data_IF_462701409610
#
_entry.id   IF_462701409610
#
_cell.length_a   1.000
_cell.length_b   1.000
_cell.length_c   1.000
_cell.angle_alpha   90.00
_cell.angle_beta   90.00
_cell.angle_gamma   90.00
#
_symmetry.space_group_name_H-M   'P 1'
#
loop_
_entity.id
_entity.type
_entity.pdbx_description
1 polymer ?
#
# COMPACT_ATOMS: atom_id res chain seq x y z
N UNK A 1 12.20 17.68 7.48
CA UNK A 1 10.88 17.23 6.32
C UNK A 1 11.39 16.94 5.10
N UNK A 2 10.45 16.80 3.89
CA UNK A 2 10.67 16.76 2.90
C UNK A 2 12.16 17.39 2.03
N UNK A 3 12.35 16.17 0.96
CA UNK A 3 13.58 16.69 0.49
C UNK A 3 13.08 16.46 -0.90
N UNK A 4 13.75 17.13 -2.14
CA UNK A 4 13.61 16.46 -3.48
C UNK A 4 14.12 15.29 -3.78
N UNK A 5 13.40 14.10 -4.36
CA UNK A 5 13.99 13.07 -4.35
C UNK A 5 13.30 11.85 -3.56
N UNK A 6 12.19 12.54 -2.55
CA UNK A 6 11.27 11.73 -2.14
C UNK A 6 10.10 11.58 -2.25
N UNK A 7 9.55 10.48 -2.16
CA UNK A 7 8.01 10.65 -2.65
C UNK A 7 7.06 9.82 -1.52
N UNK A 8 6.08 10.55 -1.28
CA UNK A 8 5.01 9.69 -0.56
C UNK A 8 3.87 9.06 -1.49
N UNK A 9 3.84 8.07 -1.20
CA UNK A 9 3.04 6.94 -1.57
C UNK A 9 1.76 6.72 -0.81
N UNK A 10 0.33 6.67 -1.08
CA UNK A 10 -0.98 6.77 -0.45
C UNK A 10 -1.72 5.59 -1.29
N UNK A 11 -1.90 4.79 -0.57
CA UNK A 11 -3.33 3.32 -0.77
C UNK A 11 -4.99 4.14 -0.24
N UNK A 12 -5.64 3.59 -1.29
CA UNK A 12 -6.53 4.27 -0.97
C UNK A 12 -8.11 3.10 -1.03
N UNK A 13 -9.39 3.93 -0.36
CA UNK A 13 -10.66 3.43 -1.60
C UNK A 13 -11.57 4.73 -1.27
N UNK A 14 -12.19 4.84 -2.20
CA UNK A 14 -12.68 5.56 -1.92
C UNK A 14 -14.68 4.86 -1.98
N UNK A 15 -15.32 5.52 -1.03
CA UNK A 15 -16.53 4.70 -0.41
C UNK A 15 -17.18 4.94 -1.79
N UNK A 16 -18.47 3.53 -2.11
CA UNK A 16 -19.25 3.63 -2.84
C UNK A 16 -20.36 4.71 -2.97
N UNK A 17 -20.79 4.75 -1.74
CA UNK A 17 -22.25 5.55 -1.41
C UNK A 17 -22.37 7.34 -0.91
N UNK A 18 -21.57 7.76 -1.80
CA UNK A 18 -21.24 9.41 -1.64
C UNK A 18 -22.21 9.85 -2.62
N UNK A 19 -22.99 10.94 -2.15
CA UNK A 19 -23.71 11.87 -2.94
C UNK A 19 -23.06 13.08 -2.77
N UNK A 20 -22.31 13.27 -1.75
CA UNK A 20 -20.94 14.76 -2.43
C UNK A 20 -20.04 14.65 -1.63
N UNK A 21 -19.19 13.72 -2.12
CA UNK A 21 -18.17 13.33 -0.96
C UNK A 21 -16.70 14.38 -1.94
N UNK A 22 -15.63 14.83 -0.81
CA UNK A 22 -14.59 15.32 -0.92
C UNK A 22 -13.72 14.58 0.13
N UNK A 23 -12.46 14.40 -0.29
CA UNK A 23 -11.32 14.42 0.72
C UNK A 23 -10.08 14.94 0.51
N UNK A 24 -9.18 15.31 1.14
CA UNK A 24 -8.14 15.66 1.08
C UNK A 24 -6.76 15.41 1.32
N UNK A 25 -5.67 15.54 1.13
CA UNK A 25 -4.34 15.36 1.83
C UNK A 25 -3.63 16.55 1.60
N UNK A 26 -3.15 16.68 2.72
CA UNK A 26 -2.47 18.23 3.03
C UNK A 26 -1.23 17.77 3.63
N UNK A 27 -0.23 18.58 2.93
CA UNK A 27 1.34 18.57 3.86
C UNK A 27 1.43 19.68 4.40
N UNK A 28 1.75 19.33 5.51
CA UNK A 28 1.24 20.39 6.78
C UNK A 28 2.63 20.86 7.36
N UNK A 29 3.07 21.86 7.24
CA UNK A 29 4.37 22.75 7.75
C UNK A 29 4.25 22.87 9.37
N UNK A 30 5.30 22.74 9.76
CA UNK A 30 5.85 22.27 11.50
C UNK A 30 5.22 23.83 12.15
N UNK A 31 5.15 23.31 13.12
CA UNK A 31 4.78 24.35 14.83
C UNK A 31 4.23 25.81 14.73
N UNK A 32 4.43 26.87 13.62
CA UNK A 32 3.72 27.98 14.26
C UNK A 32 1.83 27.88 13.92
N UNK A 33 1.84 28.46 14.95
CA UNK A 33 0.33 29.04 14.91
C UNK A 33 -0.59 29.55 13.76
N UNK A 34 0.20 29.71 12.46
CA UNK A 34 0.17 29.81 11.10
C UNK A 34 -1.05 28.45 10.92
N UNK A 35 -0.49 27.08 10.85
CA UNK A 35 -1.03 25.54 10.48
C UNK A 35 -0.62 25.99 9.58
N UNK A 36 0.30 26.72 8.83
CA UNK A 36 0.43 26.24 6.53
C UNK A 36 0.41 25.26 6.27
N UNK A 37 0.06 25.24 5.03
CA UNK A 37 -0.09 24.05 4.26
C UNK A 37 0.70 23.97 2.93
N UNK A 38 1.95 23.55 2.80
CA UNK A 38 2.32 23.42 1.60
C UNK A 38 1.37 22.97 -0.02
N UNK A 39 0.88 22.02 0.92
CA UNK A 39 0.63 21.14 -0.80
C UNK A 39 -1.04 20.73 0.16
N UNK A 40 -1.98 20.98 -0.67
CA UNK A 40 -3.45 20.84 -0.58
C UNK A 40 -3.89 20.35 -1.82
N UNK A 41 -4.48 18.88 -1.74
CA UNK A 41 -4.53 18.28 -2.76
C UNK A 41 -5.93 17.56 -2.36
N UNK A 42 -6.68 17.73 -3.02
CA UNK A 42 -8.09 17.90 -2.86
C UNK A 42 -9.33 17.63 -3.83
N UNK A 43 -9.97 16.41 -3.98
CA UNK A 43 -10.91 15.94 -5.24
C UNK A 43 -11.81 16.04 -4.65
N UNK A 44 -12.93 16.43 -5.61
CA UNK A 44 -14.63 16.94 -4.87
C UNK A 44 -15.17 16.23 -6.28
N UNK A 45 -16.18 15.69 -5.62
CA UNK A 45 -17.01 14.70 -6.20
C UNK A 45 -17.81 15.55 -6.07
N UNK A 46 -17.85 16.83 -6.60
CA UNK A 46 -19.60 17.82 -6.62
C UNK A 46 -20.58 18.27 -7.90
N UNK A 47 -20.29 17.06 -8.53
CA UNK A 47 -21.11 17.03 -9.74
C UNK A 47 -20.40 17.98 -11.03
N UNK A 48 -19.67 18.80 -10.71
CA UNK A 48 -18.39 19.39 -11.56
C UNK A 48 -17.26 19.06 -11.18
N UNK A 49 -16.65 17.55 -10.80
CA UNK A 49 -15.95 16.88 -10.53
C UNK A 49 -14.92 17.38 -11.16
N UNK A 50 -13.47 17.81 -10.13
CA UNK A 50 -12.20 18.61 -9.74
C UNK A 50 -11.82 17.85 -8.89
N UNK A 51 -10.30 18.29 -8.98
CA UNK A 51 -9.03 18.27 -7.69
C UNK A 51 -8.69 19.64 -8.07
N UNK A 52 -8.98 20.38 -6.60
CA UNK A 52 -8.23 21.27 -5.92
C UNK A 52 -6.78 21.39 -5.48
N UNK A 53 -5.73 21.84 -6.13
CA UNK A 53 -3.98 22.41 -5.82
C UNK A 53 -4.35 23.54 -5.34
N UNK A 54 -4.29 23.87 -4.01
CA UNK A 54 -3.34 25.15 -3.31
C UNK A 54 -2.77 25.13 -2.11
N UNK A 55 -2.47 26.01 -1.77
CA UNK A 55 -1.16 26.17 -0.60
C UNK A 55 -2.33 27.21 0.47
N UNK A 56 -2.39 26.93 2.04
CA UNK A 56 -2.37 27.35 2.78
C UNK A 56 -1.36 28.39 3.68
N UNK A 57 -1.36 29.86 3.74
CA UNK A 57 -0.17 30.54 4.19
C UNK A 57 -0.70 32.18 5.07
N UNK A 58 -0.28 31.88 6.56
CA UNK A 58 -0.47 32.93 7.16
C UNK A 58 -1.50 33.13 7.52
N UNK A 59 -2.22 32.12 7.84
CA UNK A 59 -4.27 32.17 7.96
C UNK A 59 -4.99 32.35 6.60
N UNK A 60 -4.43 32.23 5.31
CA UNK A 60 -5.31 32.22 4.12
C UNK A 60 -5.22 31.48 3.07
N UNK A 61 -5.73 30.94 2.78
CA UNK A 61 -5.37 30.06 1.24
C UNK A 61 -4.61 30.89 0.07
N UNK A 62 -4.33 30.13 -0.85
CA UNK A 62 -3.33 30.87 -1.97
C UNK A 62 -4.44 31.09 -3.34
N UNK A 63 -4.09 30.96 -4.12
CA UNK A 63 -5.02 31.21 -5.35
C UNK A 63 -4.99 29.29 -6.09
N UNK A 64 -6.56 29.49 -6.09
CA UNK A 64 -6.63 27.32 -6.29
C UNK A 64 -6.08 27.13 -7.56
N UNK A 65 -5.46 26.23 -8.02
CA UNK A 65 -5.43 25.52 -8.94
C UNK A 65 -6.27 24.67 -9.37
N UNK A 66 -7.25 24.66 -10.51
CA UNK A 66 -8.33 23.40 -10.26
C UNK A 66 -7.95 23.01 -11.97
N UNK A 67 -7.56 21.60 -11.52
CA UNK A 67 -7.89 20.78 -12.55
C UNK A 67 -9.27 19.95 -12.89
N UNK A 68 -9.93 20.26 -13.75
CA UNK A 68 -11.13 19.45 -14.22
C UNK A 68 -11.12 17.84 -15.15
N UNK A 69 -10.69 17.03 -14.22
CA UNK A 69 -10.38 16.09 -14.55
C UNK A 69 -10.37 15.04 -12.96
N UNK A 70 -11.10 14.07 -12.87
CA UNK A 70 -11.11 13.42 -12.10
C UNK A 70 -10.57 11.84 -11.98
N UNK A 71 -9.35 11.86 -11.63
CA UNK A 71 -8.48 10.59 -11.76
C UNK A 71 -8.86 9.41 -10.30
N UNK A 72 -9.87 9.63 -9.54
CA UNK A 72 -10.86 8.47 -8.71
C UNK A 72 -12.12 8.25 -9.38
N UNK A 73 -12.06 7.02 -8.29
CA UNK A 73 -13.64 6.63 -9.13
C UNK A 73 -14.34 6.28 -7.28
N UNK A 74 -15.14 6.48 -7.66
CA UNK A 74 -16.37 6.10 -6.31
C UNK A 74 -16.64 4.64 -6.19
N UNK A 75 -16.35 3.77 -4.83
CA UNK A 75 -16.33 1.80 -4.64
C UNK A 75 -15.26 1.91 -5.15
N UNK A 76 -14.09 2.59 -6.09
CA UNK A 76 -12.95 2.01 -6.31
C UNK A 76 -11.54 2.21 -5.57
N UNK A 77 -10.89 1.45 -5.25
CA UNK A 77 -9.46 1.96 -4.58
C UNK A 77 -8.65 2.74 -6.00
N UNK A 78 -7.69 3.37 -5.18
CA UNK A 78 -6.66 4.37 -5.68
C UNK A 78 -5.15 3.92 -4.94
N UNK A 79 -4.28 4.68 -5.98
CA UNK A 79 -3.00 4.55 -5.86
C UNK A 79 -2.45 6.35 -5.67
N UNK A 80 -1.91 7.08 -5.10
CA UNK A 80 -1.46 8.04 -5.14
C UNK A 80 -0.18 8.19 -4.72
N UNK A 81 0.83 8.93 -6.00
CA UNK A 81 2.40 9.38 -5.32
C UNK A 81 2.18 10.26 -5.71
N UNK A 82 3.23 11.56 -4.59
CA UNK A 82 3.33 12.78 -4.48
C UNK A 82 4.72 12.88 -4.20
N UNK A 83 5.57 12.51 -5.58
CA UNK A 83 6.67 13.21 -5.92
C UNK A 83 7.26 14.31 -5.00
N UNK A 84 8.54 14.78 -4.70
CA UNK A 84 9.19 15.91 -4.46
C UNK A 84 9.89 16.24 -5.04
N UNK A 85 9.89 17.14 -6.16
CA UNK A 85 10.84 17.12 -7.69
C UNK A 85 11.48 18.85 -7.35
N UNK A 86 12.20 18.99 -7.92
CA UNK A 86 13.10 20.33 -7.81
C UNK A 86 12.08 21.60 -8.19
N UNK A 87 11.49 21.88 -8.54
CA UNK A 87 9.77 22.79 -8.73
C UNK A 87 8.84 22.42 -8.62
N UNK A 88 8.39 21.73 -7.88
CA UNK A 88 7.13 21.38 -7.93
C UNK A 88 6.80 19.76 -7.17
N UNK A 89 5.44 19.73 -6.34
CA UNK A 89 5.30 18.13 -6.54
C UNK A 89 4.25 17.87 -7.47
N UNK A 90 4.62 16.52 -8.13
CA UNK A 90 3.94 15.76 -8.77
C UNK A 90 3.35 14.58 -8.68
N UNK A 91 2.29 14.63 -8.77
CA UNK A 91 1.03 13.68 -8.40
C UNK A 91 0.73 12.80 -9.77
N UNK A 92 1.30 11.79 -9.04
CA UNK A 92 0.57 10.54 -9.77
C UNK A 92 -0.53 9.77 -9.48
N UNK A 93 -1.49 9.32 -9.94
CA UNK A 93 -2.93 8.60 -9.31
C UNK A 93 -3.03 7.23 -10.30
N UNK A 94 -3.23 6.42 -9.85
CA UNK A 94 -2.84 4.93 -10.51
C UNK A 94 -2.03 4.94 -12.05
N UNK A 95 -0.80 5.22 -11.32
CA UNK A 95 0.38 4.81 -12.48
C UNK A 95 0.33 6.22 -13.03
N UNK A 96 -0.80 7.14 -13.19
CA UNK A 96 -1.39 7.82 -14.49
C UNK A 96 -0.49 9.42 -13.89
N UNK A 97 0.42 9.98 -14.65
CA UNK A 97 1.03 11.59 -14.16
C UNK A 97 -0.54 12.18 -14.34
N UNK A 98 -0.69 13.05 -13.27
CA UNK A 98 -2.13 13.90 -13.11
C UNK A 98 -2.06 15.16 -12.98
N UNK A 99 -0.93 15.69 -12.53
CA UNK A 99 -0.32 17.50 -11.92
C UNK A 99 0.09 17.08 -11.44
N UNK A 100 1.15 18.41 -11.69
CA UNK A 100 2.77 19.25 -11.23
C UNK A 100 2.36 20.48 -10.24
N UNK A 101 1.84 20.14 -9.06
CA UNK A 101 2.13 21.57 -8.28
C UNK A 101 3.31 22.51 -7.45
N UNK A 102 3.68 23.61 -8.49
CA UNK A 102 4.56 24.43 -7.96
C UNK A 102 4.80 24.50 -6.34
N UNK A 103 5.97 24.45 -6.13
CA UNK A 103 6.48 24.77 -4.41
C UNK A 103 5.84 26.12 -4.12
N UNK A 104 5.47 26.74 -3.76
CA UNK A 104 4.85 27.60 -2.65
C UNK A 104 5.61 27.65 -1.23
N UNK A 105 5.33 26.54 -1.03
CA UNK A 105 6.30 26.81 0.53
C UNK A 105 7.52 26.01 0.52
N UNK A 106 8.48 26.01 1.52
CA UNK A 106 10.14 25.59 1.39
C UNK A 106 9.23 23.80 1.64
N UNK A 107 9.79 22.77 1.15
CA UNK A 107 9.57 21.70 1.04
C UNK A 107 10.37 21.09 2.55
N UNK A 108 11.17 21.72 2.67
CA UNK A 108 11.91 21.57 3.96
C UNK A 108 11.09 21.91 5.04
N UNK A 109 10.14 22.39 5.26
CA UNK A 109 9.05 22.87 6.53
C UNK A 109 7.84 21.75 6.61
N UNK A 110 8.01 21.11 5.57
CA UNK A 110 6.66 19.86 5.30
C UNK A 110 7.19 19.11 6.82
N UNK A 111 6.51 18.62 7.56
CA UNK A 111 6.43 17.61 8.93
C UNK A 111 5.22 16.49 9.21
N UNK A 112 3.84 16.94 8.47
CA UNK A 112 2.98 16.67 8.68
C UNK A 112 2.16 15.68 7.53
N UNK A 113 1.66 14.60 7.03
CA UNK A 113 0.46 14.58 6.26
C UNK A 113 -0.78 14.09 7.01
N UNK A 114 -1.65 15.07 6.56
CA UNK A 114 -2.97 14.87 7.34
C UNK A 114 -4.24 14.58 5.67
N UNK A 115 -5.07 13.56 6.53
CA UNK A 115 -6.23 12.86 4.78
C UNK A 115 -7.21 13.43 6.25
N UNK A 116 -8.10 13.93 5.62
CA UNK A 116 -9.77 13.77 5.64
C UNK A 116 -10.57 13.56 4.75
N UNK A 117 -11.96 14.17 4.91
CA UNK A 117 -12.89 13.47 4.48
C UNK A 117 -13.52 12.08 3.99
N UNK A 118 -14.23 11.94 2.76
CA UNK A 118 -14.87 10.91 2.69
C UNK A 118 -13.65 9.83 2.34
N UNK A 119 -12.62 9.13 2.53
CA UNK A 119 -11.86 8.34 2.10
C UNK A 119 -11.16 7.08 3.04
N UNK A 120 -11.21 6.29 2.21
CA UNK A 120 -10.49 5.00 3.61
C UNK A 120 -8.85 4.93 3.42
N UNK A 121 -8.07 5.16 3.88
CA UNK A 121 -6.78 5.17 3.47
C UNK A 121 -6.13 3.79 4.69
N UNK A 122 -4.91 2.79 3.17
CA UNK A 122 -4.97 1.53 3.88
C UNK A 122 -3.03 1.67 4.43
N UNK A 123 -2.67 2.52 3.13
CA UNK A 123 -1.43 3.06 3.45
C UNK A 123 -0.85 4.36 3.15
N UNK A 124 -0.15 5.08 4.37
CA UNK A 124 1.23 6.27 3.87
C UNK A 124 2.72 5.70 4.19
N UNK A 125 3.01 5.34 3.17
CA UNK A 125 4.53 5.47 2.70
C UNK A 125 5.18 6.85 2.16
N UNK A 126 6.25 7.34 3.24
CA UNK A 126 7.34 8.08 2.99
C UNK A 126 8.51 7.61 2.33
N UNK A 127 9.14 7.26 1.22
CA UNK A 127 10.37 6.43 0.55
C UNK A 127 11.27 7.95 0.45
N UNK A 128 12.12 7.96 0.84
CA UNK A 128 13.34 8.97 0.61
C UNK A 128 14.77 7.98 0.31
N UNK A 129 15.59 8.52 -0.84
CA UNK A 129 17.13 8.33 -0.88
C UNK A 129 17.97 8.55 0.09
N UNK A 130 18.18 7.91 1.10
CA UNK A 130 18.93 8.04 2.26
C UNK A 130 20.83 8.25 1.32
N UNK A 131 21.27 9.46 1.02
CA UNK A 131 22.61 10.02 0.43
C UNK A 131 22.98 9.72 2.07
N UNK A 132 23.11 8.63 2.70
CA UNK A 132 24.14 8.42 3.65
C UNK A 132 25.02 8.81 3.89
N UNK A 133 25.91 9.65 4.54
CA UNK A 133 27.01 10.22 5.01
C UNK A 133 27.32 8.94 6.32
N UNK A 134 27.63 7.92 5.92
CA UNK A 134 28.73 6.91 6.47
C UNK A 134 29.61 5.96 5.84
N UNK A 135 31.00 5.70 5.86
CA UNK A 135 31.46 4.28 4.78
C UNK A 135 31.37 3.37 4.35
N UNK A 136 31.57 2.66 3.27
CA UNK A 136 31.97 1.71 2.86
C UNK A 136 30.94 0.59 2.33
N UNK A 137 30.17 0.34 1.43
CA UNK A 137 30.55 -0.44 0.68
C UNK A 137 29.35 -0.09 -0.81
N UNK A 138 30.48 0.45 -1.68
CA UNK A 138 29.71 1.39 -2.93
C UNK A 138 28.39 0.24 -3.72
N UNK A 139 27.72 1.61 -4.41
CA UNK A 139 27.13 1.27 -5.94
C UNK A 139 27.44 2.80 -6.46
N UNK A 140 28.60 2.83 -7.36
CA UNK A 140 28.70 3.92 -8.11
C UNK A 140 27.74 3.41 -9.52
N UNK A 141 26.74 4.78 -9.26
CA UNK A 141 25.74 4.51 -11.01
C UNK A 141 26.74 5.97 -11.50
N UNK A 142 27.45 5.72 -12.60
CA UNK A 142 28.27 6.50 -13.41
C UNK A 142 26.68 7.32 -14.33
N UNK A 143 26.89 8.64 -14.90
CA UNK A 143 26.64 9.18 -15.55
C UNK A 143 26.87 9.56 -17.06
N UNK A 144 25.83 9.07 -18.28
CA UNK A 144 26.47 9.34 -19.72
C UNK A 144 26.79 10.80 -19.63
N UNK A 145 27.75 11.22 -20.63
CA UNK A 145 27.60 12.45 -21.11
C UNK A 145 26.59 12.93 -22.04
N UNK A 146 26.63 14.31 -22.08
CA UNK A 146 25.53 15.07 -23.28
C UNK A 146 26.29 14.81 -24.94
N UNK A 147 25.31 14.33 -25.57
CA UNK A 147 25.35 15.27 -26.50
C UNK A 147 23.75 14.78 -26.79
N UNK A 148 23.13 15.58 -27.75
CA UNK A 148 21.50 15.21 -28.67
C UNK A 148 20.82 14.16 -29.05
N UNK A 149 19.66 13.81 -28.76
CA UNK A 149 18.29 14.05 -29.92
C UNK A 149 16.74 13.63 -28.53
N UNK A 150 16.97 14.88 -28.35
CA UNK A 150 15.56 14.87 -27.54
C UNK A 150 14.12 14.39 -28.43
N UNK A 151 13.85 13.27 -28.56
CA UNK A 151 12.73 12.31 -28.36
C UNK A 151 12.57 10.93 -27.92
N UNK A 152 11.75 10.75 -27.09
CA UNK A 152 12.00 9.38 -26.28
C UNK A 152 12.73 9.47 -25.03
N UNK A 153 12.71 10.79 -24.34
CA UNK A 153 12.83 10.36 -22.60
C UNK A 153 11.59 10.79 -22.01
N UNK A 154 10.58 9.75 -22.34
CA UNK A 154 9.41 8.83 -21.05
C UNK A 154 9.61 7.37 -21.34
N UNK A 155 10.49 6.97 -20.09
CA UNK A 155 10.12 5.43 -19.53
C UNK A 155 11.30 5.51 -18.90
N UNK A 156 11.00 5.01 -17.52
CA UNK A 156 11.96 4.89 -16.35
C UNK A 156 12.61 5.69 -15.84
N UNK A 157 11.41 6.67 -14.60
CA UNK A 157 11.72 6.48 -13.16
C UNK A 157 10.97 5.96 -12.67
N UNK A 158 10.73 4.63 -12.87
CA UNK A 158 9.61 4.02 -11.77
C UNK A 158 10.41 4.16 -10.36
N UNK A 159 9.94 4.96 -9.42
CA UNK A 159 10.36 5.20 -7.88
C UNK A 159 9.58 3.47 -7.54
N UNK A 160 10.69 2.62 -7.65
CA UNK A 160 10.62 1.25 -7.36
C UNK A 160 9.27 1.09 -6.28
N UNK A 161 8.02 0.61 -6.24
CA UNK A 161 7.86 0.05 -5.04
C UNK A 161 8.51 -1.50 -5.22
N UNK A 162 9.15 -1.78 -4.16
CA UNK A 162 9.56 -2.87 -4.13
C UNK A 162 9.03 -3.41 -4.08
N UNK A 163 7.78 -4.39 -5.09
CA UNK A 163 6.55 -5.21 -5.05
C UNK A 163 7.90 -6.19 -4.61
N UNK A 164 7.04 -7.18 -3.33
CA UNK A 164 7.94 -8.86 -3.31
C UNK A 164 7.64 -9.65 -4.02
N UNK A 165 8.84 -9.81 -4.78
CA UNK A 165 8.49 -10.78 -6.20
C UNK A 165 7.36 -12.17 -6.18
N UNK A 166 6.22 -12.28 -6.80
CA UNK A 166 4.97 -13.54 -6.21
C UNK A 166 6.05 -14.38 -7.55
N UNK A 167 6.01 -15.73 -6.98
CA UNK A 167 5.57 -16.77 -5.81
C UNK A 167 6.85 -15.88 -4.37
N UNK A 168 6.59 -15.36 -3.32
CA UNK A 168 7.24 -15.03 -2.50
C UNK A 168 7.17 -16.25 -1.26
N UNK A 169 8.61 -16.18 -0.98
CA UNK A 169 9.04 -17.46 0.30
C UNK A 169 10.20 -16.61 1.48
N UNK A 170 9.94 -17.16 2.34
CA UNK A 170 10.74 -16.29 3.66
C UNK A 170 10.53 -17.43 4.45
N UNK A 171 11.66 -17.39 5.46
CA UNK A 171 12.15 -18.26 6.50
C UNK A 171 11.19 -17.20 7.75
N UNK A 172 10.50 -18.32 8.76
CA UNK A 172 10.27 -17.24 10.19
C UNK A 172 11.54 -17.52 11.21
N UNK A 173 12.30 -16.46 10.97
CA UNK A 173 13.23 -16.71 12.51
C UNK A 173 12.55 -16.78 13.55
N UNK A 174 13.44 -17.36 14.67
CA UNK A 174 12.56 -17.37 15.69
C UNK A 174 11.52 -18.67 15.73
N UNK A 175 11.19 -19.07 14.77
CA UNK A 175 10.01 -19.83 14.21
C UNK A 175 8.43 -19.31 14.80
N UNK A 176 7.19 -20.20 14.98
CA UNK A 176 6.43 -19.80 15.07
C UNK A 176 5.92 -19.75 16.66
N UNK A 177 5.42 -18.89 17.87
CA UNK A 177 5.07 -18.64 19.06
C UNK A 177 3.90 -18.72 19.07
N UNK A 178 3.22 -18.55 20.44
CA UNK A 178 2.49 -17.57 20.56
C UNK A 178 2.62 -16.11 20.93
N UNK A 179 1.44 -15.47 20.37
CA UNK A 179 1.06 -13.34 19.91
C UNK A 179 2.29 -13.52 19.03
N UNK A 180 3.04 -14.27 18.36
CA UNK A 180 3.96 -13.82 16.81
C UNK A 180 2.51 -13.62 16.10
N UNK A 181 2.72 -12.26 15.36
CA UNK A 181 1.80 -11.78 14.32
C UNK A 181 2.10 -11.40 12.97
N UNK A 182 2.02 -11.96 11.78
CA UNK A 182 2.00 -11.43 10.39
C UNK A 182 1.57 -10.43 9.59
N UNK A 183 2.19 -9.53 9.92
CA UNK A 183 1.31 -7.99 8.57
C UNK A 183 1.67 -9.13 7.23
N UNK A 184 0.71 -8.21 6.42
CA UNK A 184 1.01 -8.46 5.02
C UNK A 184 -0.26 -7.53 4.17
N UNK A 185 0.79 -6.53 3.26
CA UNK A 185 -0.26 -5.57 2.61
C UNK A 185 -0.01 -5.94 1.46
N UNK A 186 -0.91 -5.45 0.77
CA UNK A 186 -1.46 -6.57 -1.07
C UNK A 186 -2.50 -5.94 -1.93
N UNK A 187 -2.20 -6.05 -3.03
CA UNK A 187 -3.03 -6.16 -3.43
C UNK A 187 -3.47 -7.30 -4.19
N UNK A 188 -5.13 -7.24 -4.60
CA UNK A 188 -5.51 -8.21 -5.87
C UNK A 188 -5.65 -7.64 -6.77
N UNK A 189 -4.69 -8.25 -7.91
CA UNK A 189 -5.35 -7.46 -9.61
C UNK A 189 -6.59 -7.46 -9.95
N UNK A 190 -6.58 -6.74 -10.63
CA UNK A 190 -7.92 -7.14 -11.68
C UNK A 190 -7.75 -8.46 -12.48
N UNK A 191 -9.09 -9.09 -12.25
CA UNK A 191 -9.45 -10.15 -13.16
C UNK A 191 -8.48 -11.78 -12.50
N UNK A 192 -7.48 -11.60 -11.30
CA UNK A 192 -7.34 -12.39 -10.67
C UNK A 192 -8.78 -13.32 -10.26
N UNK A 193 -7.92 -14.88 -10.15
CA UNK A 193 -8.46 -16.19 -9.88
C UNK A 193 -8.52 -16.52 -8.57
N UNK A 194 -7.47 -16.57 -7.88
CA UNK A 194 -7.13 -16.72 -6.70
C UNK A 194 -5.27 -16.90 -6.34
N UNK A 195 -5.40 -16.11 -4.52
CA UNK A 195 -4.50 -16.58 -4.25
C UNK A 195 -3.99 -17.38 -2.99
N UNK A 196 -3.29 -17.43 -2.83
CA UNK A 196 -2.74 -18.47 -1.43
C UNK A 196 -1.33 -17.61 -0.63
N UNK A 197 -1.93 -17.59 0.75
CA UNK A 197 -0.70 -17.62 1.65
C UNK A 197 -0.46 -18.82 2.82
N UNK A 198 0.46 -18.99 2.71
CA UNK A 198 0.99 -20.70 3.54
C UNK A 198 1.59 -20.56 4.12
N UNK A 199 1.65 -20.83 5.84
CA UNK A 199 2.28 -21.12 6.93
C UNK A 199 3.00 -22.88 6.88
N UNK A 200 4.20 -23.16 6.21
CA UNK A 200 4.88 -24.25 5.68
C UNK A 200 5.78 -24.53 7.04
N UNK A 201 5.54 -25.97 7.17
CA UNK A 201 6.83 -26.52 8.25
C UNK A 201 7.96 -27.29 7.14
N UNK A 202 9.18 -26.42 6.88
CA UNK A 202 9.67 -26.85 5.80
C UNK A 202 10.50 -27.86 5.43
N UNK A 203 10.61 -28.49 6.81
CA UNK A 203 11.83 -29.80 7.12
C UNK A 203 10.51 -30.98 6.81
N UNK A 204 9.08 -30.98 7.01
CA UNK A 204 8.42 -32.22 6.23
C UNK A 204 7.85 -31.33 5.21
N UNK A 205 7.52 -30.48 4.64
CA UNK A 205 6.82 -30.07 3.39
C UNK A 205 5.44 -29.83 3.90
N UNK A 206 4.90 -29.99 5.44
CA UNK A 206 3.32 -29.74 5.62
C UNK A 206 3.46 -27.86 5.43
N UNK A 207 2.09 -28.23 4.73
CA UNK A 207 1.10 -26.54 5.44
C UNK A 207 0.26 -26.50 6.83
N UNK A 208 0.91 -26.06 7.38
CA UNK A 208 -0.03 -25.59 8.90
C UNK A 208 -1.32 -24.73 8.87
N UNK A 209 -1.48 -23.67 7.85
CA UNK A 209 -2.27 -23.08 7.38
C UNK A 209 -2.07 -22.72 6.03
N UNK A 210 -3.32 -22.96 4.92
CA UNK A 210 -3.65 -22.83 3.34
C UNK A 210 -4.36 -22.20 3.76
N UNK A 211 -4.44 -20.71 3.34
CA UNK A 211 -5.52 -19.07 3.52
C UNK A 211 -5.18 -19.24 1.61
N UNK A 212 -6.46 -19.35 1.28
CA UNK A 212 -6.86 -19.46 -0.18
C UNK A 212 -7.89 -18.45 -0.52
N UNK A 213 -7.94 -17.37 -0.70
CA UNK A 213 -8.67 -16.43 -1.26
C UNK A 213 -8.84 -16.70 -3.02
N UNK A 214 -10.26 -17.50 -2.85
CA UNK A 214 -10.58 -17.66 -5.02
C UNK A 214 -11.50 -16.63 -4.84
N UNK A 215 -10.75 -15.63 -5.82
CA UNK A 215 -11.55 -14.48 -5.55
C UNK A 215 -12.74 -14.31 -6.99
N UNK A 216 -13.00 -14.72 -7.81
CA UNK A 216 -13.52 -15.00 -8.88
C UNK A 216 -15.05 -15.95 -8.47
N UNK A 217 -14.51 -16.89 -7.23
CA UNK A 217 -15.60 -17.81 -6.79
C UNK A 217 -16.48 -17.21 -5.61
N UNK A 218 -15.55 -15.53 -5.18
CA UNK A 218 -16.09 -15.27 -4.14
C UNK A 218 -16.20 -15.29 -2.63
N UNK A 219 -15.26 -16.59 -2.43
CA UNK A 219 -14.76 -17.38 -1.35
C UNK A 219 -13.55 -17.43 -0.59
N UNK A 220 -13.43 -17.44 0.68
CA UNK A 220 -11.90 -17.80 0.75
C UNK A 220 -11.81 -19.28 2.00
N UNK A 221 -11.46 -19.72 1.04
CA UNK A 221 -10.84 -21.48 1.77
C UNK A 221 -9.62 -21.74 2.30
N UNK A 222 -9.98 -22.21 3.41
CA UNK A 222 -9.02 -22.44 4.49
C UNK A 222 -8.83 -24.19 4.76
N UNK A 223 -7.12 -24.61 4.42
CA UNK A 223 -7.12 -25.70 5.11
C UNK A 223 -5.44 -26.39 5.85
N UNK A 224 -5.30 -27.35 6.03
CA UNK A 224 -3.74 -27.38 5.94
C UNK A 224 -3.27 -29.12 5.56
N UNK A 225 -2.59 -29.26 4.81
CA UNK A 225 -1.41 -30.67 3.76
C UNK A 225 -0.55 -30.89 4.68
N UNK A 226 -1.12 -32.15 5.67
CA UNK A 226 -0.06 -32.81 6.32
C UNK A 226 -0.23 -34.60 5.98
N UNK A 227 1.06 -34.82 5.67
CA UNK A 227 1.67 -36.01 5.27
C UNK A 227 1.02 -35.89 3.87
N UNK A 228 0.88 -34.82 2.94
CA UNK A 228 0.96 -34.76 1.88
C UNK A 228 -0.75 -34.93 0.80
N UNK A 229 -1.46 -34.99 2.34
CA UNK A 229 -2.53 -35.07 1.73
C UNK A 229 -3.19 -33.32 2.59
N UNK A 230 -4.65 -32.90 1.73
CA UNK A 230 -5.23 -31.98 1.68
C UNK A 230 -6.28 -32.60 3.54
N UNK A 231 -6.64 -31.86 4.40
CA UNK A 231 -7.87 -32.09 5.10
C UNK A 231 -8.72 -31.57 4.76
N UNK A 232 -9.87 -31.47 6.14
CA UNK A 232 -10.96 -31.00 5.44
C UNK A 232 -11.46 -29.61 5.23
N UNK A 233 -11.62 -28.95 4.46
CA UNK A 233 -11.80 -27.55 3.89
C UNK A 233 -12.62 -26.69 5.28
N UNK A 234 -12.59 -25.82 5.29
CA UNK A 234 -12.87 -24.61 6.16
C UNK A 234 -13.80 -23.21 4.78
N UNK A 235 -14.92 -22.99 4.76
CA UNK A 235 -14.99 -21.85 3.82
C UNK A 235 -16.43 -21.11 4.42
N UNK A 236 -16.69 -21.63 5.73
CA UNK A 236 -18.06 -20.49 6.02
C UNK A 236 -17.21 -19.08 6.34
N UNK A 237 -17.68 -17.89 6.01
CA UNK A 237 -17.41 -16.98 6.15
C UNK A 237 -18.49 -16.03 5.68
N UNK A 238 -18.76 -14.69 6.44
CA UNK A 238 -19.96 -13.78 6.20
C UNK A 238 -20.07 -12.87 5.22
N UNK A 239 -18.53 -12.84 4.53
CA UNK A 239 -17.83 -11.99 3.86
C UNK A 239 -16.66 -12.74 3.43
N UNK A 240 -16.72 -12.54 2.46
CA UNK A 240 -15.26 -11.93 1.45
C UNK A 240 -14.29 -10.69 1.29
N UNK A 241 -13.21 -10.25 1.71
CA UNK A 241 -12.68 -8.54 1.57
C UNK A 241 -11.57 -9.26 0.36
N UNK A 242 -11.14 -9.97 0.32
CA UNK A 242 -10.52 -9.79 -0.93
C UNK A 242 -11.39 -10.18 -2.61
N UNK A 243 -11.01 -8.25 -3.16
CA UNK A 243 -11.92 -8.40 -4.02
C UNK A 243 -11.05 -8.03 -5.46
N UNK A 244 -11.26 -8.07 -6.86
CA UNK A 244 -10.51 -7.55 -7.51
C UNK A 244 -10.24 -5.91 -7.53
N UNK A 245 -8.99 -5.65 -8.24
CA UNK A 245 -8.61 -4.36 -7.90
C UNK A 245 -8.76 -3.85 -6.36
N UNK A 246 -8.70 -4.10 -5.41
CA UNK A 246 -8.75 -3.99 -4.01
C UNK A 246 -7.48 -4.01 -3.28
N UNK A 247 -7.27 -3.61 -2.67
CA UNK A 247 -6.34 -3.14 -1.63
C UNK A 247 -6.63 -4.44 -0.46
N UNK A 248 -5.74 -4.88 0.33
CA UNK A 248 -6.25 -5.55 1.79
C UNK A 248 -4.64 -5.28 2.66
N UNK A 249 -4.73 -5.36 4.19
CA UNK A 249 -4.42 -5.06 5.20
C UNK A 249 -4.52 -6.18 6.16
N UNK A 250 -3.97 -7.72 5.92
CA UNK A 250 -4.23 -8.69 6.66
C UNK A 250 -3.34 -8.76 7.70
N UNK A 251 -4.03 -9.02 8.70
CA UNK A 251 -2.88 -9.79 10.05
C UNK A 251 -3.04 -10.89 10.55
N UNK A 252 -2.43 -11.76 10.53
CA UNK A 252 -2.42 -13.38 11.38
C UNK A 252 -1.62 -13.32 12.69
N UNK A 253 -2.57 -14.38 13.41
CA UNK A 253 -1.86 -13.87 14.92
C UNK A 253 -1.58 -15.31 15.10
N UNK A 254 -0.64 -15.80 15.59
CA UNK A 254 -0.77 -17.56 15.87
C UNK A 254 -1.27 -16.94 17.72
N UNK A 255 -2.19 -17.44 17.89
CA UNK A 255 -2.34 -18.34 19.24
C UNK A 255 -1.95 -19.59 20.08
N UNK A 256 -2.00 -19.81 21.30
CA UNK A 256 -2.01 -21.40 21.86
C UNK A 256 -2.54 -22.23 20.61
N UNK A 257 -4.17 -22.39 20.37
CA UNK A 257 -4.67 -23.27 19.87
C UNK A 257 -5.06 -22.84 18.18
N UNK A 258 -4.74 -21.83 18.00
CA UNK A 258 -5.61 -21.49 16.69
C UNK A 258 -4.70 -20.19 16.39
N UNK A 259 -5.26 -20.17 14.72
CA UNK A 259 -4.37 -18.73 14.12
C UNK A 259 -5.70 -17.67 14.32
N UNK A 260 -5.73 -16.33 14.35
CA UNK A 260 -6.68 -15.47 14.34
C UNK A 260 -6.11 -14.59 13.06
N UNK A 261 -6.82 -14.54 12.25
CA UNK A 261 -6.61 -13.46 10.89
C UNK A 261 -8.08 -12.31 10.65
N UNK A 262 -7.23 -11.33 10.62
CA UNK A 262 -8.43 -9.86 10.71
C UNK A 262 -7.76 -9.83 9.24
N UNK A 263 -9.00 -8.82 8.37
CA UNK A 263 -8.31 -8.21 7.13
C UNK A 263 -9.29 -6.69 6.89
N UNK A 264 -8.36 -5.67 6.93
CA UNK A 264 -8.67 -4.44 6.58
C UNK A 264 -9.25 -3.91 7.97
N UNK A 265 -9.00 -4.53 9.14
CA UNK A 265 -9.15 -4.06 10.88
C UNK A 265 -10.14 -4.97 11.14
N UNK A 266 -10.81 -5.55 10.47
CA UNK A 266 -11.95 -6.58 10.95
C UNK A 266 -11.65 -8.07 11.37
N UNK A 267 -12.20 -8.85 11.79
CA UNK A 267 -11.93 -10.33 12.08
C UNK A 267 -12.80 -11.07 11.28
N UNK A 268 -11.73 -11.73 10.35
CA UNK A 268 -12.59 -12.50 9.30
C UNK A 268 -12.76 -14.00 10.04
N UNK A 269 -11.80 -15.12 10.36
CA UNK A 269 -11.74 -16.24 10.87
C UNK A 269 -10.59 -16.37 12.05
N UNK A 270 -11.27 -17.66 12.73
CA UNK A 270 -10.51 -18.56 13.46
C UNK A 270 -10.09 -19.29 13.11
N UNK A 271 -8.75 -20.05 12.80
CA UNK A 271 -8.25 -21.83 12.01
C UNK A 271 -7.40 -22.01 13.35
N UNK A 272 -8.34 -23.34 14.13
CA UNK A 272 -7.55 -24.22 14.88
C UNK A 272 -6.25 -25.08 14.21
N UNK A 273 -5.08 -24.75 15.22
CA UNK A 273 -4.18 -25.71 15.22
C UNK A 273 -4.73 -27.12 14.51
N UNK A 274 -3.82 -27.66 13.46
CA UNK A 274 -4.26 -29.24 12.84
C UNK A 274 -2.87 -29.67 13.29
N UNK A 275 -1.52 -29.28 13.52
CA UNK A 275 -0.52 -29.74 14.04
C UNK A 275 0.27 -28.86 15.05
N UNK A 276 1.55 -28.84 14.95
CA UNK A 276 2.38 -28.29 16.15
C UNK A 276 2.29 -26.96 15.68
N UNK A 277 2.46 -25.99 16.23
CA UNK A 277 3.00 -24.57 15.45
C UNK A 277 4.16 -24.29 15.40
N UNK A 278 4.85 -25.23 16.42
CA UNK A 278 6.94 -24.81 16.76
C UNK A 278 6.92 -25.28 15.55
N UNK A 279 6.41 -26.41 14.49
CA UNK A 279 7.14 -27.35 13.24
C UNK A 279 7.22 -25.97 12.45
N UNK A 280 6.38 -24.98 12.45
CA UNK A 280 5.82 -23.63 11.45
C UNK A 280 7.58 -22.54 11.39
N UNK A 281 8.25 -22.85 10.30
CA UNK A 281 9.08 -21.90 10.14
C UNK A 281 9.15 -20.94 8.48
N UNK A 282 8.42 -21.07 8.14
CA UNK A 282 7.94 -20.98 6.35
C UNK A 282 7.15 -20.10 6.40
N UNK A 283 6.85 -18.80 5.51
CA UNK A 283 5.80 -18.25 4.95
C UNK A 283 5.60 -18.20 3.57
N UNK A 284 4.71 -18.70 3.01
CA UNK A 284 4.89 -18.13 1.38
C UNK A 284 3.97 -17.70 0.82
N UNK A 285 4.14 -16.97 -0.05
CA UNK A 285 3.06 -16.67 -1.06
C UNK A 285 2.81 -16.75 -2.46
N UNK A 286 1.68 -17.06 -2.83
CA UNK A 286 1.60 -17.47 -4.35
C UNK A 286 0.67 -17.05 -5.11
N UNK A 287 0.32 -17.17 -5.94
CA UNK A 287 -1.01 -16.54 -7.24
C UNK A 287 -1.45 -15.33 -7.08
N UNK A 288 -2.37 -14.44 -7.71
CA UNK A 288 -2.83 -13.70 -8.49
C UNK A 288 -2.90 -12.37 -7.46
N UNK A 289 -2.08 -11.96 -6.96
CA UNK A 289 -1.56 -10.87 -5.49
C UNK A 289 0.07 -10.32 -5.42
N UNK A 290 -0.33 -9.15 -5.85
CA UNK A 290 1.09 -7.96 -5.18
C UNK A 290 0.99 -8.28 -4.08
N UNK A 291 2.27 -7.68 -3.90
CA UNK A 291 2.62 -7.50 -2.17
C UNK A 291 3.65 -6.54 -1.68
N UNK A 292 3.37 -5.35 -1.01
CA UNK A 292 3.83 -4.05 -1.11
C UNK A 292 4.98 -4.71 0.66
N UNK A 293 4.04 -5.15 1.53
CA UNK A 293 5.35 -5.28 2.44
C UNK A 293 4.50 -6.52 3.81
N UNK A 294 5.40 -6.76 3.94
CA UNK A 294 5.58 -8.07 5.10
C UNK A 294 6.70 -7.12 6.22
N UNK A 295 5.71 -7.94 7.28
CA UNK A 295 6.38 -8.13 8.70
C UNK A 295 5.98 -8.70 9.71
N UNK A 296 6.92 -9.75 10.30
CA UNK A 296 6.95 -10.38 11.64
C UNK A 296 8.00 -10.44 12.63
#
# INVERSE_FOLDING_TARGET
GLREGMSIYIQGSIPKDISRSLFHVNLRCNESASGDIALHFNPRFDGLDKVVFNSYRNGSWESEEKVRSMPFTAGQAFETVIGVGAHGYEVKVNGKDFHTFKHRLPVKEVRGIQVEGDVSIQSITVIGVSLGRSNNVGLVCPSPPAVHRWTNLLLQTHVGLCFQAVPFSTMIHGGMHPKKTFIIRGRVPSGADRMAVNFVASGSGNTALHLNPRVKAGEVVRNSRIGGDWGKEERQLSTNPFKEGQFFDMSIRCGNQKFKVFVNGEHLFDFSHRMSFYEINMLEIRGDVQIFYVHF
#
